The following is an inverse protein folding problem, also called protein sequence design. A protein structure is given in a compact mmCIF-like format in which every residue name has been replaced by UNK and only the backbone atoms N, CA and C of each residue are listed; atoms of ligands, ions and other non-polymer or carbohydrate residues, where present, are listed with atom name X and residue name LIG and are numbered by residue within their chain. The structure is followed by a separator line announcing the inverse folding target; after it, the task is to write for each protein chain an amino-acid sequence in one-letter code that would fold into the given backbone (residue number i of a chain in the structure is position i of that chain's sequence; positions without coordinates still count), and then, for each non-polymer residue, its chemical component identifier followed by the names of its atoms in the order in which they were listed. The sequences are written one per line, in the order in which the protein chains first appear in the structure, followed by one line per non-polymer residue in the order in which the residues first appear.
data_IF_661001761424
#
_entry.id   IF_661001761424
#
_cell.length_a   1.000
_cell.length_b   1.000
_cell.length_c   1.000
_cell.angle_alpha   90.00
_cell.angle_beta   90.00
_cell.angle_gamma   90.00
#
_symmetry.space_group_name_H-M   'P 1'
#
loop_
_entity.id
_entity.type
_entity.pdbx_description
1 polymer ?
#
# COMPACT_ATOMS: atom_id res chain seq x y z
N UNK A 1 45.59 33.78 -12.71
CA UNK A 1 44.70 33.10 -14.29
C UNK A 1 43.46 34.05 -13.78
N UNK A 2 43.47 35.25 -15.08
CA UNK A 2 42.11 36.03 -14.94
C UNK A 2 41.08 35.60 -15.56
N UNK A 3 40.48 35.29 -14.58
CA UNK A 3 38.70 34.76 -15.03
C UNK A 3 38.10 35.66 -15.50
N UNK A 4 38.38 37.40 -16.25
CA UNK A 4 37.82 37.84 -16.51
C UNK A 4 38.05 38.18 -17.95
N UNK A 5 38.71 37.16 -18.89
CA UNK A 5 39.18 36.84 -20.58
C UNK A 5 38.29 36.81 -21.23
N UNK A 6 36.68 36.16 -20.66
CA UNK A 6 35.80 35.73 -21.41
C UNK A 6 34.42 35.85 -20.64
N UNK A 7 33.82 37.23 -20.29
CA UNK A 7 32.05 37.35 -19.68
C UNK A 7 31.46 36.09 -20.44
N UNK A 8 31.62 35.94 -21.12
CA UNK A 8 30.66 34.64 -21.92
C UNK A 8 30.74 33.07 -21.19
N UNK A 9 32.47 33.02 -20.97
CA UNK A 9 32.49 31.62 -20.59
C UNK A 9 32.42 31.65 -19.19
N UNK A 10 32.79 33.11 -18.45
CA UNK A 10 31.75 32.90 -16.62
C UNK A 10 30.04 32.92 -16.58
N UNK A 11 30.38 33.27 -17.35
CA UNK A 11 28.10 33.36 -17.48
C UNK A 11 27.72 31.93 -17.70
N UNK A 12 28.10 31.16 -18.48
CA UNK A 12 28.27 29.65 -18.94
C UNK A 12 28.14 29.42 -17.64
N UNK A 13 29.26 28.89 -16.94
CA UNK A 13 29.85 28.37 -16.12
C UNK A 13 28.73 29.06 -14.84
N UNK A 14 28.28 29.99 -14.68
CA UNK A 14 27.41 30.09 -13.62
C UNK A 14 26.21 29.27 -14.32
N UNK A 15 25.64 29.28 -15.26
CA UNK A 15 24.42 28.86 -15.72
C UNK A 15 24.66 27.35 -15.89
N UNK A 16 25.76 27.07 -15.57
CA UNK A 16 25.91 25.57 -15.49
C UNK A 16 25.97 24.61 -14.49
N UNK A 17 26.46 25.36 -13.18
CA UNK A 17 26.15 25.04 -11.64
C UNK A 17 24.69 25.75 -11.39
N UNK A 18 23.91 26.46 -11.76
CA UNK A 18 22.74 26.64 -11.43
C UNK A 18 21.68 25.13 -11.83
N UNK A 19 22.16 25.15 -13.07
CA UNK A 19 21.79 23.93 -13.73
C UNK A 19 21.91 22.71 -12.77
N UNK A 20 23.25 22.39 -12.78
CA UNK A 20 23.39 21.08 -11.61
C UNK A 20 22.95 21.29 -10.59
N UNK A 21 22.57 22.28 -9.39
CA UNK A 21 22.40 22.64 -8.83
C UNK A 21 20.79 22.66 -8.45
N UNK A 22 20.10 22.68 -9.22
CA UNK A 22 18.55 22.51 -9.49
C UNK A 22 18.23 21.05 -9.72
N UNK A 23 18.97 20.59 -10.72
CA UNK A 23 18.90 18.99 -10.39
C UNK A 23 18.88 18.26 -8.95
N UNK A 24 20.39 18.49 -8.76
CA UNK A 24 20.90 17.75 -6.94
C UNK A 24 19.76 18.04 -6.59
N UNK A 25 19.41 19.68 -5.68
CA UNK A 25 17.83 20.31 -5.17
C UNK A 25 16.40 18.81 -5.06
N UNK A 26 16.05 18.88 -6.90
CA UNK A 26 14.95 18.66 -7.28
C UNK A 26 15.24 16.58 -6.54
N UNK A 27 16.54 16.23 -7.08
CA UNK A 27 16.71 14.81 -6.70
C UNK A 27 16.66 14.75 -4.77
N UNK A 28 17.07 15.76 -4.30
CA UNK A 28 17.19 15.65 -2.56
C UNK A 28 15.26 15.42 -2.51
N UNK A 29 14.93 17.04 -3.10
CA UNK A 29 13.53 17.13 -2.66
C UNK A 29 12.50 15.77 -2.33
N UNK A 30 12.56 14.77 -3.85
CA UNK A 30 12.22 13.69 -4.53
C UNK A 30 12.19 12.85 -3.24
N UNK A 31 13.80 12.41 -2.78
CA UNK A 31 13.76 11.42 -1.56
C UNK A 31 13.40 12.03 -0.32
N UNK A 32 13.11 12.84 -0.24
CA UNK A 32 12.53 14.02 1.24
C UNK A 32 11.37 13.79 1.23
N UNK A 33 10.65 14.23 0.10
CA UNK A 33 9.30 14.31 -0.13
C UNK A 33 8.13 13.41 -0.48
N UNK A 34 8.88 12.82 -1.21
CA UNK A 34 8.45 11.16 -1.76
C UNK A 34 9.20 10.06 -1.23
N UNK A 35 9.10 9.76 -0.01
CA UNK A 35 10.02 8.33 0.31
C UNK A 35 9.20 6.95 -0.05
N UNK A 36 7.96 7.23 -0.85
CA UNK A 36 7.62 6.27 -1.35
C UNK A 36 7.82 5.79 -2.95
N UNK A 37 8.45 6.44 -3.86
CA UNK A 37 8.96 5.93 -5.27
C UNK A 37 9.07 4.46 -5.19
N UNK A 38 9.76 3.76 -3.85
CA UNK A 38 9.73 2.13 -3.89
C UNK A 38 8.63 1.87 -2.74
N UNK A 39 7.26 1.99 -2.74
CA UNK A 39 6.83 0.70 -1.69
C UNK A 39 7.18 -0.21 -1.54
N UNK A 40 8.51 -0.61 -0.38
CA UNK A 40 9.06 -1.35 -0.38
C UNK A 40 7.63 -2.88 -0.18
N UNK A 41 6.93 -2.40 0.19
CA UNK A 41 5.56 -3.45 0.58
C UNK A 41 4.78 -3.48 -0.68
N UNK A 42 4.80 -3.24 -1.99
CA UNK A 42 4.31 -3.42 -2.88
C UNK A 42 4.63 -4.41 -3.27
N UNK A 43 5.55 -5.47 -3.33
CA UNK A 43 5.98 -6.74 -3.77
C UNK A 43 5.57 -7.89 -2.87
N UNK A 44 6.29 -7.23 -1.76
CA UNK A 44 5.40 -8.59 -0.26
C UNK A 44 3.92 -8.51 -0.03
N UNK A 45 2.83 -7.38 0.07
CA UNK A 45 1.20 -6.93 -0.19
C UNK A 45 1.02 -7.70 -1.44
N UNK A 46 1.63 -7.67 -2.84
CA UNK A 46 1.17 -8.73 -3.95
C UNK A 46 1.30 -10.36 -4.15
N UNK A 47 2.45 -10.69 -3.15
CA UNK A 47 2.84 -12.03 -3.18
C UNK A 47 1.63 -12.89 -2.41
N UNK A 48 1.98 -11.86 -0.69
CA UNK A 48 0.42 -12.22 0.20
C UNK A 48 -0.79 -12.59 -0.22
N UNK A 49 -1.25 -11.29 -1.06
CA UNK A 49 -2.20 -11.23 -1.99
C UNK A 49 -2.77 -12.77 -2.51
N UNK A 50 -1.62 -12.94 -3.52
CA UNK A 50 -1.35 -13.99 -4.11
C UNK A 50 -1.23 -15.37 -3.44
N UNK A 51 -1.01 -15.62 -2.46
CA UNK A 51 -1.03 -16.34 -1.48
C UNK A 51 -2.05 -17.01 -0.69
N UNK A 52 -2.48 -16.36 -0.46
CA UNK A 52 -4.08 -15.65 0.54
C UNK A 52 -5.28 -16.14 -0.74
N UNK A 53 -5.06 -15.45 -1.98
CA UNK A 53 -5.75 -15.69 -2.90
C UNK A 53 -6.03 -17.45 -3.02
N UNK A 54 -4.65 -18.00 -3.47
CA UNK A 54 -4.38 -19.51 -3.65
C UNK A 54 -5.31 -20.37 -2.45
N UNK A 55 -4.92 -20.11 -1.09
CA UNK A 55 -5.52 -20.72 -0.19
C UNK A 55 -7.08 -20.70 -0.09
N UNK A 56 -7.76 -19.56 -0.49
CA UNK A 56 -8.91 -19.12 -0.91
C UNK A 56 -9.48 -19.96 -2.02
N UNK A 57 -8.94 -20.05 -2.74
CA UNK A 57 -9.37 -21.46 -4.31
C UNK A 57 -9.26 -22.83 -3.99
N UNK A 58 -7.84 -23.40 -2.83
CA UNK A 58 -8.44 -24.35 -2.56
C UNK A 58 -9.14 -25.05 -1.80
N UNK A 59 -9.62 -23.82 -1.01
CA UNK A 59 -10.75 -24.18 0.33
C UNK A 59 -11.84 -24.01 -0.28
N UNK A 60 -12.58 -23.75 -1.50
CA UNK A 60 -13.36 -23.34 -2.12
C UNK A 60 -13.85 -24.89 -3.36
N UNK A 61 -12.50 -24.80 -3.59
CA UNK A 61 -12.26 -26.65 -4.16
C UNK A 61 -12.61 -27.81 -3.39
N UNK A 62 -12.24 -27.28 -2.32
CA UNK A 62 -12.73 -28.48 -1.18
C UNK A 62 -14.32 -28.39 -0.61
N UNK A 63 -15.03 -27.26 -1.26
CA UNK A 63 -16.29 -27.05 -0.92
C UNK A 63 -16.35 -26.40 0.17
N UNK A 64 -15.80 -25.72 0.73
CA UNK A 64 -15.61 -24.85 2.03
C UNK A 64 -16.23 -23.19 1.46
N UNK A 65 -17.11 -22.72 2.35
CA UNK A 65 -17.90 -21.37 2.28
C UNK A 65 -17.90 -21.02 3.78
N UNK A 66 -17.03 -19.94 3.47
CA UNK A 66 -17.34 -18.42 4.60
C UNK A 66 -18.84 -17.22 4.18
N UNK A 67 -19.54 -17.24 4.79
CA UNK A 67 -20.39 -16.18 4.78
C UNK A 67 -20.21 -15.28 5.86
N UNK A 68 -19.68 -13.84 5.63
CA UNK A 68 -19.65 -12.85 6.71
C UNK A 68 -20.97 -11.84 6.45
N UNK A 69 -21.98 -11.85 7.31
CA UNK A 69 -22.90 -10.95 7.53
C UNK A 69 -22.48 -9.62 8.07
N UNK A 70 -22.11 -8.12 7.42
CA UNK A 70 -21.43 -7.19 7.48
C UNK A 70 -22.58 -6.19 7.85
N UNK A 71 -23.29 -5.27 9.35
CA UNK A 71 -24.09 -4.46 9.16
C UNK A 71 -24.52 -2.95 7.64
N UNK A 72 -25.32 -2.42 7.11
CA UNK A 72 -25.37 -2.24 6.02
C UNK A 72 -24.34 -0.90 6.32
N UNK A 73 -24.48 -0.46 7.59
CA UNK A 73 -23.75 1.09 7.44
C UNK A 73 -23.15 0.58 9.18
N UNK A 74 -21.67 0.97 9.14
CA UNK A 74 -21.22 1.40 9.99
C UNK A 74 -20.38 2.08 10.82
N UNK A 75 -21.19 2.25 12.19
CA UNK A 75 -20.75 3.37 12.91
C UNK A 75 -20.33 3.99 14.03
N UNK A 76 -19.51 4.68 13.97
CA UNK A 76 -18.52 4.83 15.36
C UNK A 76 -19.44 5.03 16.94
N UNK A 77 -17.90 3.97 17.92
CA UNK A 77 -19.20 4.45 19.24
C UNK A 77 -21.05 3.42 19.59
N UNK A 78 -20.51 2.61 18.46
CA UNK A 78 -21.75 1.62 18.50
C UNK A 78 -21.78 0.35 18.33
N UNK A 79 -22.31 -0.77 19.39
CA UNK A 79 -21.92 -1.67 19.06
C UNK A 79 -22.79 -2.10 17.75
N UNK A 80 -22.28 -3.38 17.32
CA UNK A 80 -22.37 -3.94 16.04
C UNK A 80 -22.28 -4.85 15.88
N UNK A 81 -23.53 -6.08 15.28
CA UNK A 81 -23.29 -7.29 15.28
C UNK A 81 -22.76 -8.09 13.87
N UNK A 82 -21.90 -8.34 13.99
CA UNK A 82 -21.22 -9.37 12.70
C UNK A 82 -21.72 -10.74 12.95
N UNK A 83 -21.84 -11.88 11.65
CA UNK A 83 -22.31 -12.84 11.96
C UNK A 83 -21.49 -13.63 10.60
N UNK A 84 -20.36 -14.44 11.20
CA UNK A 84 -19.96 -15.17 10.41
C UNK A 84 -20.13 -16.74 10.19
N UNK A 85 -20.79 -17.16 9.04
CA UNK A 85 -21.39 -18.65 9.16
C UNK A 85 -20.59 -19.42 8.07
N UNK A 86 -19.57 -20.04 8.24
CA UNK A 86 -18.48 -21.24 7.92
C UNK A 86 -19.73 -22.47 7.71
N UNK A 87 -19.78 -23.04 6.47
CA UNK A 87 -20.02 -24.53 5.55
C UNK A 87 -18.92 -25.13 5.18
N UNK A 88 -19.10 -26.70 5.26
CA UNK A 88 -18.19 -27.55 4.16
C UNK A 88 -19.27 -28.07 3.57
N UNK A 89 -19.56 -28.16 2.10
CA UNK A 89 -20.87 -28.58 1.29
C UNK A 89 -21.69 -28.99 1.49
N UNK A 90 -22.01 -27.47 2.11
CA UNK A 90 -23.90 -27.05 3.03
C UNK A 90 -23.73 -27.54 4.16
N UNK A 91 -23.21 -28.22 4.79
CA UNK A 91 -23.46 -28.60 5.92
C UNK A 91 -22.87 -27.04 7.17
N UNK A 92 -23.41 -26.46 8.11
CA UNK A 92 -22.71 -25.69 8.85
C UNK A 92 -22.20 -26.10 10.04
N UNK A 93 -21.49 -25.31 10.35
CA UNK A 93 -20.72 -25.45 11.50
C UNK A 93 -21.69 -25.07 13.00
N UNK A 94 -22.19 -26.05 14.01
CA UNK A 94 -22.57 -25.34 15.16
C UNK A 94 -21.39 -25.03 16.51
N UNK A 95 -20.07 -25.09 16.11
CA UNK A 95 -19.31 -25.04 17.33
C UNK A 95 -18.35 -24.01 16.89
N UNK A 96 -18.16 -23.05 15.82
CA UNK A 96 -16.96 -22.65 15.24
C UNK A 96 -16.66 -21.41 16.01
N UNK A 97 -15.07 -21.35 16.24
CA UNK A 97 -14.32 -20.23 16.61
C UNK A 97 -14.23 -19.39 15.64
N UNK A 98 -14.30 -18.07 15.30
CA UNK A 98 -14.14 -17.10 14.44
C UNK A 98 -13.31 -16.05 15.01
N UNK A 99 -11.91 -15.84 14.40
CA UNK A 99 -11.03 -14.32 15.03
C UNK A 99 -11.34 -13.85 13.83
N UNK A 100 -11.89 -12.18 14.26
CA UNK A 100 -12.10 -11.00 13.33
C UNK A 100 -11.22 -10.22 13.22
N UNK A 101 -10.42 -9.89 12.32
CA UNK A 101 -9.03 -8.50 12.47
C UNK A 101 -9.90 -7.43 11.75
N UNK A 102 -10.06 -6.04 12.34
CA UNK A 102 -10.43 -5.03 11.97
C UNK A 102 -9.02 -4.27 11.38
N UNK A 103 -9.24 -3.62 9.95
CA UNK A 103 -8.08 -2.97 9.34
C UNK A 103 -8.68 -1.91 8.82
N UNK A 104 -8.50 -0.64 9.60
CA UNK A 104 -8.98 0.78 9.48
C UNK A 104 -7.47 1.60 8.66
N UNK A 105 -7.65 1.83 7.65
CA UNK A 105 -6.55 2.54 6.91
C UNK A 105 -6.29 3.57 7.29
N UNK A 106 -4.81 4.23 7.29
CA UNK A 106 -4.74 5.43 8.28
C UNK A 106 -4.58 6.35 6.54
N UNK A 107 -5.84 7.05 6.63
CA UNK A 107 -5.62 7.59 5.59
C UNK A 107 -5.34 7.43 4.12
N UNK A 108 -6.28 8.45 3.15
CA UNK A 108 -5.65 7.90 1.63
C UNK A 108 -5.27 9.61 0.99
#
# INVERSE_FOLDING_TARGET
MTFQKSPMAVSMLVLFLILVGATVYRIITAIETHPGLVVEDAYLSGEAYGETLNARNQLLAQGWTLNLNTPKVVKHGIEQTYTAVSAKNGKVFSAAKAVAYFYRPLEM
#
